data_IF_746955312590
#
_entry.id   IF_746955312590
#
_cell.length_a   1.000
_cell.length_b   1.000
_cell.length_c   1.000
_cell.angle_alpha   90.00
_cell.angle_beta   90.00
_cell.angle_gamma   90.00
#
_symmetry.space_group_name_H-M   'P 1'
#
loop_
_entity.id
_entity.type
_entity.pdbx_description
1 polymer ?
#
# COMPACT_ATOMS: atom_id res chain seq x y z
N UNK A 1 6.21 -1.88 13.33
CA UNK A 1 5.40 -1.43 14.68
C UNK A 1 6.32 -2.14 15.55
N UNK A 2 7.21 -2.14 16.41
CA UNK A 2 7.98 -3.42 17.04
C UNK A 2 7.12 -3.85 18.93
N UNK A 3 7.24 -5.39 19.39
CA UNK A 3 6.62 -5.12 20.81
C UNK A 3 6.57 -4.03 22.02
N UNK A 4 5.45 -3.75 22.46
CA UNK A 4 5.58 -2.98 23.25
C UNK A 4 5.40 -1.67 23.11
N UNK A 5 5.33 -1.27 22.04
CA UNK A 5 5.19 0.40 21.77
C UNK A 5 3.72 1.04 22.08
N UNK A 6 4.43 2.27 22.72
CA UNK A 6 3.10 2.96 23.16
C UNK A 6 2.10 3.03 22.23
N UNK A 7 0.66 3.44 22.86
CA UNK A 7 -0.64 3.01 22.42
C UNK A 7 -0.59 4.58 21.10
N UNK A 8 -0.79 4.33 20.54
CA UNK A 8 -1.29 5.98 19.18
C UNK A 8 -2.58 4.99 18.48
N UNK A 9 -3.15 6.36 17.89
CA UNK A 9 -4.08 6.62 16.66
C UNK A 9 -3.33 7.38 15.42
N UNK A 10 -3.51 6.75 14.62
CA UNK A 10 -2.43 7.66 12.71
C UNK A 10 -3.40 7.48 11.77
N UNK A 11 -3.49 8.12 10.64
CA UNK A 11 -4.44 8.03 9.87
C UNK A 11 -2.93 7.85 8.57
N UNK A 12 -3.55 6.36 7.73
CA UNK A 12 -2.88 5.71 6.58
C UNK A 12 -3.13 6.82 5.56
N UNK A 13 -2.03 6.54 4.72
CA UNK A 13 -1.90 7.37 3.16
C UNK A 13 -2.04 5.65 2.23
N UNK A 14 -1.88 6.17 0.82
CA UNK A 14 -1.87 5.22 -0.20
C UNK A 14 0.01 4.84 0.06
N UNK A 15 -0.01 3.24 0.16
CA UNK A 15 1.34 2.75 0.53
C UNK A 15 1.66 1.06 0.93
N UNK A 16 2.62 0.83 1.21
CA UNK A 16 2.90 -0.16 1.30
C UNK A 16 3.16 -1.00 2.69
N UNK A 17 2.70 -2.06 3.35
CA UNK A 17 2.59 -2.20 4.82
C UNK A 17 3.23 -4.02 4.63
N UNK A 18 4.24 -4.03 5.59
CA UNK A 18 4.85 -5.22 5.81
C UNK A 18 4.20 -5.77 7.20
N UNK A 19 3.85 -6.67 7.68
CA UNK A 19 3.96 -7.61 8.86
C UNK A 19 4.69 -9.07 8.34
N UNK A 20 5.13 -9.33 9.81
CA UNK A 20 5.61 -10.97 9.98
C UNK A 20 5.00 -11.81 10.56
N UNK A 21 4.66 -12.99 10.08
CA UNK A 21 3.42 -13.55 10.39
C UNK A 21 4.68 -14.69 12.11
N UNK A 22 4.00 -15.49 12.69
CA UNK A 22 4.05 -16.20 13.60
C UNK A 22 5.20 -17.53 13.00
N UNK A 23 4.78 -17.73 11.99
CA UNK A 23 5.65 -18.95 10.90
C UNK A 23 6.85 -18.40 10.84
N UNK A 24 7.11 -16.93 10.48
CA UNK A 24 8.82 -16.06 9.99
C UNK A 24 8.16 -15.49 9.18
N UNK A 25 7.09 -15.88 8.13
CA UNK A 25 6.96 -15.57 6.84
C UNK A 25 6.67 -14.12 7.14
N UNK A 26 7.49 -12.96 5.90
CA UNK A 26 6.80 -11.68 5.86
C UNK A 26 5.68 -11.19 4.61
N UNK A 27 5.07 -11.00 4.96
CA UNK A 27 3.83 -10.78 3.93
C UNK A 27 3.76 -9.21 3.97
N UNK A 28 3.33 -8.73 2.37
CA UNK A 28 3.84 -7.11 2.03
C UNK A 28 1.47 -6.89 1.52
N UNK A 29 1.39 -5.97 2.14
CA UNK A 29 -0.26 -5.36 1.53
C UNK A 29 0.13 -4.14 0.97
N UNK A 30 -0.03 -3.70 -0.09
CA UNK A 30 -0.70 -2.12 -0.95
C UNK A 30 -1.84 -1.91 0.02
N UNK A 31 -1.80 -0.60 0.99
CA UNK A 31 -2.97 -0.01 1.53
C UNK A 31 -3.19 1.24 0.91
N UNK A 32 -4.26 1.59 0.74
CA UNK A 32 -5.46 2.62 0.26
C UNK A 32 -5.75 3.46 1.21
N UNK A 33 -5.36 3.92 2.19
CA UNK A 33 -5.83 5.07 3.21
C UNK A 33 -6.25 4.13 4.75
N UNK A 34 -7.12 5.10 5.27
CA UNK A 34 -7.60 4.78 6.73
C UNK A 34 -6.85 4.87 7.69
N UNK A 35 -6.79 4.05 8.84
CA UNK A 35 -6.32 4.22 10.31
C UNK A 35 -5.45 3.02 10.59
N UNK A 36 -4.86 3.31 11.75
CA UNK A 36 -4.02 2.00 12.28
C UNK A 36 -4.05 3.05 13.74
N UNK A 37 -4.40 1.35 14.86
CA UNK A 37 -4.38 2.02 16.00
C UNK A 37 -3.67 1.01 16.54
N UNK A 38 -3.15 1.20 18.03
CA UNK A 38 -2.28 0.52 18.72
C UNK A 38 -2.83 0.55 20.14
N UNK A 39 -3.63 -0.33 20.55
CA UNK A 39 -4.12 -0.51 22.00
C UNK A 39 -3.52 -0.37 22.87
N UNK A 40 -3.35 -0.24 24.64
CA UNK A 40 -2.88 -0.45 25.47
C UNK A 40 -2.54 -2.02 26.20
N UNK A 41 -3.30 -3.23 25.07
CA UNK A 41 -2.59 -4.38 25.33
C UNK A 41 -1.86 -4.76 24.75
N UNK A 42 -1.72 -3.63 23.47
CA UNK A 42 -0.32 -3.79 22.48
C UNK A 42 -0.78 -4.59 21.44
N UNK A 43 -2.39 -4.50 21.03
CA UNK A 43 -2.84 -5.27 19.76
C UNK A 43 -2.83 -3.77 18.69
N UNK A 44 -2.69 -4.10 17.56
CA UNK A 44 -2.74 -3.58 16.44
C UNK A 44 -4.13 -3.89 15.23
N UNK A 45 -4.69 -2.72 15.70
CA UNK A 45 -5.68 -2.78 14.54
C UNK A 45 -5.61 -1.99 13.30
N UNK A 46 -5.98 -2.44 11.62
CA UNK A 46 -5.73 -1.40 10.82
C UNK A 46 -6.72 -1.55 9.90
N UNK A 47 -7.35 -0.66 9.89
CA UNK A 47 -8.74 -0.09 9.42
C UNK A 47 -8.77 0.39 8.14
N UNK A 48 -8.51 -0.69 6.87
CA UNK A 48 -7.89 0.02 5.52
C UNK A 48 -9.29 0.60 4.79
N UNK A 49 -9.29 1.63 4.22
CA UNK A 49 -10.41 1.85 3.16
C UNK A 49 -10.21 0.87 1.75
N UNK A 50 -9.08 0.43 1.94
CA UNK A 50 -8.98 -0.98 0.65
C UNK A 50 -7.57 -1.14 0.79
N UNK A 51 -7.09 -2.77 0.51
CA UNK A 51 -6.21 -3.94 0.92
C UNK A 51 -5.75 -4.41 0.03
N UNK A 52 -5.20 -4.45 -0.69
CA UNK A 52 -4.32 -5.91 -1.34
C UNK A 52 -3.17 -6.41 -1.32
N UNK A 53 -2.95 -7.77 -1.14
CA UNK A 53 -1.75 -8.46 -1.30
C UNK A 53 -0.88 -8.17 -2.22
N UNK A 54 0.63 -8.88 -2.16
CA UNK A 54 1.22 -8.38 -3.17
C UNK A 54 1.03 -9.32 -4.38
N UNK A 55 0.74 -10.67 -3.77
CA UNK A 55 0.15 -11.63 -4.54
C UNK A 55 -0.98 -11.66 -5.10
N UNK A 56 -2.08 -11.07 -4.76
CA UNK A 56 -3.28 -10.95 -5.51
C UNK A 56 -3.30 -9.58 -6.79
N UNK A 57 -1.82 -8.70 -6.73
CA UNK A 57 -1.75 -7.69 -7.70
C UNK A 57 -1.78 -8.55 -9.10
N UNK A 58 -2.38 -7.74 -9.97
CA UNK A 58 -2.76 -7.86 -11.26
C UNK A 58 -1.42 -7.08 -11.91
N UNK A 59 -0.27 -7.34 -12.35
CA UNK A 59 0.77 -6.37 -12.60
C UNK A 59 0.36 -5.35 -14.07
N UNK A 60 -0.31 -6.42 -14.96
CA UNK A 60 -0.64 -5.52 -15.99
C UNK A 60 -1.74 -4.84 -16.19
N UNK A 61 -2.54 -4.95 -15.44
CA UNK A 61 -3.64 -4.14 -14.92
C UNK A 61 -3.00 -3.02 -14.08
N UNK A 62 -2.23 -3.32 -13.26
CA UNK A 62 -1.94 -1.74 -12.53
C UNK A 62 -0.89 -1.07 -13.75
N UNK A 63 -0.22 -1.34 -14.41
CA UNK A 63 0.99 -0.66 -15.32
C UNK A 63 -0.18 0.19 -16.26
N UNK A 64 -1.21 -0.76 -16.88
CA UNK A 64 -2.51 -0.08 -17.69
C UNK A 64 -3.09 1.28 -17.02
N UNK A 65 -3.33 1.33 -15.86
CA UNK A 65 -4.18 2.14 -14.72
C UNK A 65 -2.94 3.49 -14.83
N UNK A 66 -1.77 3.16 -14.49
CA UNK A 66 -0.55 4.46 -14.15
C UNK A 66 -0.53 4.71 -15.11
N UNK A 67 -0.37 4.31 -16.74
CA UNK A 67 -0.08 4.76 -18.36
C UNK A 67 -1.83 5.73 -18.22
N UNK A 68 -2.81 5.37 -18.19
CA UNK A 68 -4.26 5.89 -18.08
C UNK A 68 -4.32 7.36 -17.29
N UNK A 69 -3.57 7.19 -15.78
CA UNK A 69 -3.60 8.26 -14.79
C UNK A 69 -2.89 9.14 -15.51
N UNK A 70 -1.56 8.83 -15.95
CA UNK A 70 -0.95 10.04 -16.20
C UNK A 70 -1.16 10.53 -17.98
N UNK A 71 -1.80 9.51 -19.02
CA UNK A 71 -2.22 10.62 -19.53
C UNK A 71 -3.37 11.28 -19.40
N UNK A 72 -4.11 11.23 -18.39
CA UNK A 72 -5.33 12.36 -17.91
C UNK A 72 -4.28 12.86 -16.98
N UNK A 73 -3.55 12.95 -16.35
CA UNK A 73 -2.47 14.52 -15.85
C UNK A 73 -1.91 15.22 -17.20
N UNK A 74 -1.33 14.70 -17.68
CA UNK A 74 -0.97 15.38 -19.00
C UNK A 74 -1.87 16.12 -20.18
N UNK A 75 -3.09 15.98 -19.76
CA UNK A 75 -4.09 16.38 -20.98
C UNK A 75 -4.62 17.37 -20.22
N UNK A 76 -4.45 18.97 -20.53
CA UNK A 76 -4.48 20.01 -20.13
C UNK A 76 -6.60 20.25 -20.12
N UNK A 77 -6.95 19.59 -21.18
CA UNK A 77 -8.67 19.77 -21.42
C UNK A 77 -9.44 18.70 -20.26
N UNK A 78 -8.51 17.40 -19.59
CA UNK A 78 -9.70 16.66 -18.80
C UNK A 78 -9.46 17.35 -17.36
N UNK A 79 -9.27 18.55 -17.32
CA UNK A 79 -9.49 19.38 -15.46
C UNK A 79 -9.98 18.55 -14.95
N UNK A 80 -11.24 18.32 -14.93
CA UNK A 80 -12.45 17.80 -14.54
C UNK A 80 -11.60 16.46 -13.71
N UNK A 81 -10.82 15.39 -13.91
CA UNK A 81 -10.18 14.14 -13.95
C UNK A 81 -9.16 14.25 -13.67
N UNK A 82 -8.71 15.31 -13.04
CA UNK A 82 -7.37 15.47 -12.42
C UNK A 82 -7.61 14.86 -11.22
N UNK A 83 -8.55 15.27 -10.51
CA UNK A 83 -8.26 14.45 -9.01
C UNK A 83 -8.51 13.25 -8.90
N UNK A 84 -9.16 12.71 -9.81
CA UNK A 84 -9.39 10.57 -10.01
C UNK A 84 -7.92 10.33 -10.30
N UNK A 85 -7.49 11.02 -11.29
CA UNK A 85 -6.44 10.62 -11.85
C UNK A 85 -5.15 10.35 -10.78
N UNK A 86 -4.78 11.26 -10.22
CA UNK A 86 -3.79 11.74 -9.11
C UNK A 86 -4.10 10.66 -8.11
N UNK A 87 -5.64 10.47 -7.41
CA UNK A 87 -5.72 9.59 -6.79
C UNK A 87 -5.71 7.75 -7.30
N UNK A 88 -6.19 7.69 -8.46
CA UNK A 88 -5.31 6.45 -9.05
C UNK A 88 -3.67 6.16 -9.58
N UNK A 89 -3.16 7.27 -9.48
CA UNK A 89 -2.11 6.98 -9.66
C UNK A 89 -1.18 7.05 -8.34
N UNK A 90 -1.67 7.72 -7.60
CA UNK A 90 -1.11 7.29 -5.69
C UNK A 90 -1.42 5.67 -5.51
N UNK A 91 -2.65 5.02 -5.79
CA UNK A 91 -2.73 3.52 -5.74
C UNK A 91 -2.18 2.87 -6.46
N UNK A 92 -1.87 3.15 -8.04
CA UNK A 92 -1.14 2.66 -8.93
C UNK A 92 0.34 2.29 -8.49
N UNK A 93 1.07 3.81 -7.73
CA UNK A 93 2.33 3.39 -7.30
C UNK A 93 2.60 2.58 -5.91
N UNK A 94 1.32 2.41 -5.18
CA UNK A 94 1.73 1.81 -3.99
C UNK A 94 1.55 0.34 -4.53
N UNK A 95 0.64 -0.04 -5.32
CA UNK A 95 0.45 -1.56 -5.87
C UNK A 95 1.79 -1.70 -6.43
N UNK A 96 2.38 -1.14 -7.31
CA UNK A 96 3.81 -1.22 -7.91
C UNK A 96 4.74 -1.47 -6.65
N UNK A 97 5.10 -1.07 -6.03
CA UNK A 97 6.16 -0.77 -4.79
C UNK A 97 5.87 -2.26 -4.01
N UNK A 98 4.69 -2.86 -3.84
CA UNK A 98 4.31 -3.84 -3.02
C UNK A 98 4.61 -4.88 -4.10
N UNK A 99 4.27 -4.70 -5.18
CA UNK A 99 5.05 -6.06 -6.18
C UNK A 99 6.32 -6.12 -5.98
N UNK A 100 6.75 -4.91 -6.05
CA UNK A 100 8.34 -4.82 -5.99
C UNK A 100 9.33 -5.85 -4.77
N UNK A 101 8.35 -5.28 -3.86
CA UNK A 101 8.77 -5.88 -2.01
C UNK A 101 8.34 -7.41 -2.26
N UNK A 102 7.64 -7.46 -2.57
CA UNK A 102 7.12 -9.19 -2.82
C UNK A 102 8.14 -10.00 -3.58
N UNK A 103 8.51 -9.78 -4.89
CA UNK A 103 9.30 -10.66 -5.44
C UNK A 103 10.98 -10.58 -4.79
N UNK A 104 11.10 -9.88 -4.01
CA UNK A 104 12.71 -10.12 -3.42
C UNK A 104 12.61 -11.07 -2.13
N UNK A 105 13.25 -11.97 -2.61
CA UNK A 105 14.19 -13.22 -1.22
C UNK A 105 15.54 -12.18 -0.73
N UNK A 106 14.89 -11.85 0.46
CA UNK A 106 15.93 -11.70 1.35
C UNK A 106 16.71 -12.02 1.46
N UNK A 107 18.00 -12.90 1.10
CA UNK A 107 19.62 -13.01 1.92
C UNK A 107 19.48 -12.98 3.34
N UNK A 108 19.47 -13.95 4.24
CA UNK A 108 19.76 -13.57 5.73
C UNK A 108 21.00 -13.29 5.12
N UNK A 109 21.54 -11.79 5.72
CA UNK A 109 23.00 -11.47 6.18
C UNK A 109 22.57 -11.32 7.50
N UNK A 110 23.50 -12.54 8.50
CA UNK A 110 24.17 -12.52 9.41
C UNK A 110 23.62 -11.69 10.70
#
# INVERSE_FOLDING_TARGET
ILPQHVPFLTRLTEGVMRYTTLSGVEEVVAIFGGFLEVDSRGNISVLADSAMRAQDIDEAKVKAAELEAKSVLADKTRQLEFAQAETSLRKAYAQIKALNKGTRPRHSQT
#
